data_IF_105919486234
#
_entry.id   IF_105919486234
#
_cell.length_a   1.000
_cell.length_b   1.000
_cell.length_c   1.000
_cell.angle_alpha   90.00
_cell.angle_beta   90.00
_cell.angle_gamma   90.00
#
_symmetry.space_group_name_H-M   'P 1'
#
loop_
_entity.id
_entity.type
_entity.pdbx_description
1 polymer ?
#
# COMPACT_ATOMS: atom_id res chain seq x y z
N UNK A 1 -3.86 -13.75 5.85
CA UNK A 1 -4.51 -12.42 5.07
C UNK A 1 -5.35 -12.02 6.03
N UNK A 2 -5.67 -10.80 6.25
CA UNK A 2 -7.00 -10.27 6.60
C UNK A 2 -7.49 -9.07 5.72
N UNK A 3 -8.56 -8.62 5.49
CA UNK A 3 -8.95 -7.61 4.64
C UNK A 3 -10.04 -7.07 5.26
N UNK A 4 -9.99 -5.57 5.89
CA UNK A 4 -10.80 -4.58 6.02
C UNK A 4 -11.89 -3.77 5.03
N UNK A 5 -12.58 -3.50 5.05
CA UNK A 5 -13.71 -2.85 4.11
C UNK A 5 -14.36 -1.61 4.64
N UNK A 6 -14.58 -0.99 4.74
CA UNK A 6 -15.35 -0.05 5.04
C UNK A 6 -16.87 -0.20 4.49
N UNK A 7 -17.32 -0.53 2.92
CA UNK A 7 -18.39 -0.80 2.84
C UNK A 7 -18.60 0.61 2.06
N UNK A 8 -18.13 1.40 1.72
CA UNK A 8 -18.00 2.97 1.13
C UNK A 8 -16.67 3.22 0.22
N UNK A 9 -16.34 2.23 -0.05
CA UNK A 9 -14.96 2.38 -1.60
C UNK A 9 -13.64 2.46 -0.61
N UNK A 10 -12.92 2.25 0.63
CA UNK A 10 -12.21 1.61 1.18
C UNK A 10 -11.78 0.84 1.70
N UNK A 11 -10.20 0.22 1.53
CA UNK A 11 -9.89 -0.78 1.84
C UNK A 11 -8.49 -0.86 2.03
N UNK A 12 -8.49 -2.09 3.44
CA UNK A 12 -7.09 -2.38 3.77
C UNK A 12 -7.11 -4.39 3.74
N UNK A 13 -5.19 -4.10 3.46
CA UNK A 13 -5.06 -5.91 3.32
C UNK A 13 -4.12 -5.74 4.08
N UNK A 14 -4.06 -6.60 5.35
CA UNK A 14 -2.75 -7.36 5.81
C UNK A 14 -2.19 -8.62 5.55
N UNK A 15 -0.84 -8.26 5.20
CA UNK A 15 -0.26 -9.98 4.42
C UNK A 15 1.00 -9.94 5.60
N UNK A 16 0.73 -11.36 6.76
CA UNK A 16 1.74 -11.82 7.07
C UNK A 16 2.69 -12.57 6.51
N UNK A 17 3.92 -12.35 6.48
CA UNK A 17 4.94 -13.09 5.63
C UNK A 17 5.92 -13.58 6.76
N UNK A 18 7.34 -14.15 6.74
CA UNK A 18 7.93 -14.53 7.13
C UNK A 18 9.03 -13.54 7.65
N UNK A 19 9.11 -12.69 6.96
CA UNK A 19 9.85 -11.11 6.75
C UNK A 19 9.32 -10.13 7.34
N UNK A 20 8.16 -10.38 7.85
CA UNK A 20 7.09 -9.52 8.85
C UNK A 20 5.75 -9.29 8.22
N UNK A 21 5.17 -8.08 8.41
CA UNK A 21 3.73 -7.62 7.92
C UNK A 21 3.67 -6.37 6.93
N UNK A 22 4.08 -6.92 5.77
CA UNK A 22 3.17 -5.67 4.30
C UNK A 22 1.28 -5.02 5.09
N UNK A 23 0.95 -3.92 4.86
CA UNK A 23 -0.16 -3.47 4.71
C UNK A 23 -0.40 -2.64 3.49
N UNK A 24 -1.56 -2.86 2.88
CA UNK A 24 -1.42 -1.65 1.24
C UNK A 24 -3.26 -1.14 1.82
N UNK A 25 -2.85 -0.57 1.63
CA UNK A 25 -4.79 0.11 1.86
C UNK A 25 -4.65 1.14 0.26
N UNK A 26 -6.36 1.19 0.55
CA UNK A 26 -7.10 2.21 -0.73
C UNK A 26 -7.66 2.95 0.07
N UNK A 27 -7.78 4.20 -0.22
CA UNK A 27 -8.55 5.26 -0.02
C UNK A 27 -9.20 6.17 -1.29
N UNK A 28 -10.16 5.59 -0.88
CA UNK A 28 -11.30 6.12 -2.41
C UNK A 28 -10.91 7.55 -2.99
N UNK A 29 -11.50 8.55 -1.73
CA UNK A 29 -11.47 10.03 -1.72
C UNK A 29 -9.57 10.57 -1.74
N UNK A 30 -9.03 9.34 -1.78
CA UNK A 30 -7.53 10.03 -1.42
C UNK A 30 -6.99 11.07 -2.30
N UNK A 31 -6.05 12.02 -2.58
CA UNK A 31 -5.62 12.90 -3.20
C UNK A 31 -4.64 12.10 -3.93
N UNK A 32 -3.95 11.10 -3.93
CA UNK A 32 -3.28 10.28 -4.80
C UNK A 32 -3.69 9.27 -5.11
N UNK A 33 -5.06 9.02 -5.23
CA UNK A 33 -5.48 7.95 -5.74
C UNK A 33 -5.23 7.35 -7.49
N UNK A 34 -5.23 6.68 -7.63
CA UNK A 34 -4.59 5.96 -8.69
C UNK A 34 -5.54 6.63 -10.22
N UNK A 35 -6.99 6.74 -9.74
CA UNK A 35 -8.02 6.71 -10.48
C UNK A 35 -8.42 8.11 -10.95
N UNK A 36 -7.64 9.31 -10.03
CA UNK A 36 -7.41 10.53 -10.55
C UNK A 36 -7.05 10.77 -12.49
N UNK A 37 -6.61 9.98 -13.05
CA UNK A 37 -5.43 9.71 -14.44
C UNK A 37 -5.97 8.95 -14.98
N UNK A 38 -6.04 9.05 -16.00
CA UNK A 38 -6.63 8.29 -17.14
C UNK A 38 -5.78 7.87 -18.38
N UNK A 39 -5.15 6.63 -18.85
CA UNK A 39 -5.68 5.81 -17.91
C UNK A 39 -4.89 5.66 -15.95
N UNK A 40 -5.99 4.78 -15.24
CA UNK A 40 -5.68 5.11 -14.24
C UNK A 40 -3.77 4.77 -13.69
N UNK A 41 -3.51 5.88 -12.76
CA UNK A 41 -1.81 5.01 -12.46
C UNK A 41 -1.44 5.56 -11.11
N UNK A 42 -0.72 4.42 -10.85
CA UNK A 42 0.08 4.54 -8.97
C UNK A 42 0.46 5.60 -8.82
N UNK A 43 0.48 6.13 -7.62
CA UNK A 43 1.12 7.22 -7.33
C UNK A 43 2.63 7.14 -7.61
N UNK A 44 3.63 8.39 -7.89
CA UNK A 44 5.20 8.18 -8.11
C UNK A 44 6.03 7.49 -6.80
N UNK A 45 6.49 6.51 -7.05
CA UNK A 45 7.47 6.00 -5.89
C UNK A 45 6.59 5.33 -4.78
N UNK A 46 5.98 4.96 -4.72
CA UNK A 46 4.44 4.56 -3.80
C UNK A 46 5.56 2.65 -3.40
N UNK A 47 5.67 1.96 -4.37
CA UNK A 47 6.37 0.90 -3.64
C UNK A 47 7.95 0.93 -4.22
N UNK A 48 8.83 1.97 -4.20
CA UNK A 48 10.12 1.97 -4.50
C UNK A 48 10.79 1.89 -3.00
N UNK A 49 10.21 1.90 -2.17
CA UNK A 49 10.93 1.97 -0.92
C UNK A 49 10.59 0.82 -0.34
N UNK A 50 9.99 -0.28 -0.51
CA UNK A 50 9.16 -1.27 0.01
C UNK A 50 10.62 -2.69 0.07
N UNK A 51 10.85 -2.64 1.13
CA UNK A 51 11.83 -4.10 1.11
C UNK A 51 11.45 -5.13 0.22
N UNK A 52 12.15 -5.86 -0.51
CA UNK A 52 12.60 -6.93 -1.24
C UNK A 52 12.09 -8.67 -0.73
N UNK A 53 11.74 -8.35 1.00
CA UNK A 53 11.32 -9.12 1.83
C UNK A 53 9.66 -9.20 2.05
N UNK A 54 9.29 -8.09 1.19
CA UNK A 54 7.50 -8.43 0.89
C UNK A 54 7.17 -8.48 -0.72
N UNK A 55 8.30 -9.06 -1.60
CA UNK A 55 8.34 -8.96 -3.01
C UNK A 55 7.26 -9.74 -3.18
N UNK A 56 7.03 -10.79 -2.42
CA UNK A 56 5.80 -11.94 -2.91
C UNK A 56 4.13 -11.07 -2.42
N UNK A 57 4.43 -10.18 -1.08
CA UNK A 57 3.24 -9.17 -0.91
C UNK A 57 3.07 -8.23 -1.88
N UNK A 58 3.60 -7.70 -3.27
CA UNK A 58 3.18 -7.34 -4.01
C UNK A 58 3.05 -8.03 -4.98
N UNK A 59 3.15 -9.36 -5.17
CA UNK A 59 2.03 -10.18 -6.34
C UNK A 59 1.63 -10.84 -5.86
N UNK A 60 0.73 -10.90 -4.95
CA UNK A 60 -0.17 -11.35 -4.32
C UNK A 60 -1.40 -11.31 -5.12
N UNK A 61 -2.07 -12.46 -5.39
CA UNK A 61 -3.04 -12.39 -6.32
C UNK A 61 -4.08 -11.93 -5.73
N UNK A 62 -4.61 -12.55 -4.23
CA UNK A 62 -5.54 -11.73 -3.77
C UNK A 62 -5.20 -10.05 -3.47
N UNK A 63 -4.31 -9.43 -3.81
CA UNK A 63 -4.67 -7.88 -3.71
C UNK A 63 -4.57 -7.73 -4.86
N UNK A 64 -5.32 -6.26 -5.19
CA UNK A 64 -5.38 -5.41 -6.24
C UNK A 64 -4.58 -4.22 -6.00
N UNK A 65 -3.70 -4.61 -6.35
CA UNK A 65 -2.11 -3.83 -6.64
C UNK A 65 -2.85 -2.09 -7.34
N UNK A 66 -3.11 -2.34 -8.46
CA UNK A 66 -3.78 -1.17 -9.45
C UNK A 66 -4.33 -0.57 -8.12
N UNK A 67 -5.54 -0.96 -7.70
CA UNK A 67 -5.96 -0.07 -6.66
C UNK A 67 -5.29 0.14 -5.05
N UNK A 68 -4.20 1.23 -5.06
CA UNK A 68 -3.66 1.47 -3.61
C UNK A 68 -3.24 2.93 -3.79
N UNK A 69 -3.39 3.02 -2.64
CA UNK A 69 -3.20 4.78 -2.32
C UNK A 69 -2.17 5.05 -0.98
N UNK A 70 -1.85 4.27 0.06
CA UNK A 70 -0.26 3.91 0.59
C UNK A 70 0.20 2.53 1.13
N UNK A 71 1.05 2.18 1.43
CA UNK A 71 1.47 1.36 2.02
C UNK A 71 2.66 1.41 3.29
N UNK A 72 2.43 0.29 4.12
CA UNK A 72 3.03 0.55 5.66
C UNK A 72 3.49 -0.67 5.92
N UNK A 73 4.59 -0.88 6.51
CA UNK A 73 5.54 -1.97 6.70
C UNK A 73 6.17 -2.18 7.89
N UNK A 74 6.41 -3.48 8.31
CA UNK A 74 7.00 -3.56 9.49
C UNK A 74 8.57 -4.75 9.50
N UNK A 75 9.39 -4.85 9.29
CA UNK A 75 10.33 -6.17 9.43
C UNK A 75 10.39 -6.46 10.76
N UNK A 76 10.39 -8.21 10.59
CA UNK A 76 10.85 -8.94 12.06
C UNK A 76 11.83 -7.86 12.87
N UNK A 77 13.13 -7.49 12.07
CA UNK A 77 13.86 -7.06 12.95
C UNK A 77 14.17 -5.43 13.53
N UNK A 78 12.84 -4.97 12.28
CA UNK A 78 12.45 -3.28 12.94
C UNK A 78 12.01 -3.07 13.96
N UNK A 79 11.83 -2.16 15.24
CA UNK A 79 11.54 -1.55 16.60
C UNK A 79 10.40 -0.71 16.12
N UNK A 80 10.19 -0.69 14.53
CA UNK A 80 9.07 0.64 14.60
C UNK A 80 8.29 0.31 13.02
N UNK A 81 7.22 0.64 12.55
CA UNK A 81 6.75 0.74 11.01
C UNK A 81 6.94 1.63 10.20
N UNK A 82 7.01 1.23 8.89
CA UNK A 82 7.88 2.51 8.01
C UNK A 82 6.74 2.13 6.83
N UNK A 83 6.58 3.36 5.99
CA UNK A 83 6.06 3.90 4.90
C UNK A 83 7.00 4.12 3.48
N UNK A 84 6.61 4.01 2.42
CA UNK A 84 7.06 4.67 1.11
C UNK A 84 7.80 6.06 1.23
N UNK A 85 8.74 6.30 0.77
CA UNK A 85 9.33 7.73 1.06
C UNK A 85 8.75 8.30 -0.73
N UNK A 86 7.38 9.03 -0.84
CA UNK A 86 6.69 9.36 -1.63
C UNK A 86 6.63 11.19 -1.76
N UNK A 87 7.04 11.70 -2.49
CA UNK A 87 6.35 12.70 -2.70
C UNK A 87 4.74 13.42 -2.42
N UNK A 88 4.33 14.09 -1.17
CA UNK A 88 2.64 13.76 -0.97
C UNK A 88 1.93 15.19 -1.92
N UNK A 89 0.78 15.05 -1.90
CA UNK A 89 0.02 15.94 -2.90
C UNK A 89 0.47 17.34 -2.26
N UNK A 90 0.37 18.23 -2.66
CA UNK A 90 0.35 19.93 -1.80
C UNK A 90 -1.13 19.97 -1.12
N UNK A 91 -0.58 19.91 0.12
CA UNK A 91 -1.75 20.13 1.15
C UNK A 91 -1.67 19.17 1.89
N UNK A 92 -0.68 18.60 2.50
CA UNK A 92 -0.92 17.55 3.56
C UNK A 92 -0.05 18.10 4.60
#
# INVERSE_FOLDING_TARGET
>A
MSAIKNGCGDELFAHFVPGGCFIKGFAHESKMTPFKRNPPQLWPGLFDSVPNAFAHSLNEPAFDIPATTFVIWRLTSDDGWSTSEIEHSDND
#
